data_IF_164148634105
#
_entry.id   IF_164148634105
#
_cell.length_a   1.000
_cell.length_b   1.000
_cell.length_c   1.000
_cell.angle_alpha   90.00
_cell.angle_beta   90.00
_cell.angle_gamma   90.00
#
_symmetry.space_group_name_H-M   'P 1'
#
loop_
_entity.id
_entity.type
_entity.pdbx_description
1 polymer ?
#
# COMPACT_ATOMS: atom_id res chain seq x y z
N UNK A 1 37.04 20.12 -37.77
CA UNK A 1 36.65 18.82 -37.95
C UNK A 1 36.89 17.12 -36.85
N UNK A 2 37.02 17.24 -35.53
CA UNK A 2 35.37 17.63 -34.74
C UNK A 2 34.41 16.60 -34.90
N UNK A 3 34.76 15.19 -34.96
CA UNK A 3 33.42 14.28 -34.78
C UNK A 3 33.08 14.39 -33.07
N UNK A 4 31.72 14.72 -32.86
CA UNK A 4 31.28 14.93 -31.46
C UNK A 4 30.81 13.32 -31.59
N UNK A 5 31.51 12.66 -31.29
CA UNK A 5 30.57 10.95 -30.27
C UNK A 5 30.19 11.13 -29.17
N UNK A 6 28.87 11.57 -29.19
CA UNK A 6 27.52 11.27 -28.49
C UNK A 6 27.91 10.32 -27.71
N UNK A 7 28.20 10.19 -26.21
CA UNK A 7 28.29 8.93 -25.50
C UNK A 7 27.15 9.06 -24.67
N UNK A 8 26.79 8.18 -24.57
CA UNK A 8 25.65 7.19 -24.32
C UNK A 8 26.33 7.21 -22.58
N UNK A 9 25.07 7.88 -22.25
CA UNK A 9 25.22 7.60 -20.41
C UNK A 9 23.57 7.45 -19.75
N UNK A 10 23.40 6.48 -18.65
CA UNK A 10 22.74 5.73 -17.84
C UNK A 10 21.98 7.23 -17.66
N UNK A 11 20.54 6.91 -18.20
CA UNK A 11 19.67 8.35 -17.67
C UNK A 11 19.70 8.08 -15.54
N UNK A 12 19.94 7.10 -14.99
CA UNK A 12 19.59 6.60 -13.50
C UNK A 12 21.33 7.33 -12.63
N UNK A 13 22.30 6.82 -13.10
CA UNK A 13 23.73 7.34 -12.79
C UNK A 13 24.60 8.46 -12.92
N UNK A 14 24.25 8.60 -14.66
CA UNK A 14 24.65 9.38 -15.15
C UNK A 14 26.29 9.04 -15.63
N UNK A 15 26.75 7.77 -15.35
CA UNK A 15 28.25 6.90 -15.83
C UNK A 15 27.83 6.67 -17.26
N UNK A 16 29.22 6.95 -17.96
CA UNK A 16 29.47 6.65 -20.05
C UNK A 16 29.89 4.88 -19.83
N UNK A 17 28.45 4.32 -20.56
CA UNK A 17 29.07 2.93 -20.84
C UNK A 17 30.70 2.75 -21.46
N UNK A 18 31.06 2.07 -20.83
CA UNK A 18 32.63 1.53 -21.91
C UNK A 18 32.90 0.53 -23.05
N UNK A 19 31.97 -0.03 -23.10
CA UNK A 19 32.34 -1.27 -23.85
C UNK A 19 31.01 -1.42 -24.97
N UNK A 20 31.12 -1.83 -26.35
CA UNK A 20 29.88 -1.73 -27.02
C UNK A 20 30.09 -3.35 -27.39
N UNK A 21 29.13 -4.32 -26.59
CA UNK A 21 29.18 -5.57 -27.69
C UNK A 21 28.41 -5.35 -28.76
N UNK A 22 28.80 -5.07 -30.18
CA UNK A 22 27.95 -4.88 -31.25
C UNK A 22 27.66 -6.57 -31.78
N UNK A 23 26.26 -6.65 -32.01
CA UNK A 23 26.70 -7.99 -33.21
C UNK A 23 26.16 -7.11 -34.46
N UNK A 24 26.69 -7.77 -35.72
CA UNK A 24 27.22 -6.78 -36.40
C UNK A 24 26.44 -7.06 -38.39
N UNK A 25 24.83 -6.54 -37.39
CA UNK A 25 23.93 -6.37 -39.17
C UNK A 25 23.24 -5.18 -39.24
N UNK A 26 23.10 -4.00 -38.36
CA UNK A 26 22.39 -3.08 -38.62
C UNK A 26 20.92 -3.25 -38.79
N UNK A 27 19.90 -4.14 -38.45
CA UNK A 27 18.85 -4.03 -38.52
C UNK A 27 17.90 -3.85 -36.89
N UNK A 28 17.79 -2.66 -36.61
CA UNK A 28 17.06 -2.49 -35.51
C UNK A 28 15.43 -2.69 -35.40
N UNK A 29 14.78 -3.90 -34.71
CA UNK A 29 13.66 -3.51 -34.36
C UNK A 29 13.92 -3.75 -32.51
N UNK A 30 12.99 -2.86 -31.90
CA UNK A 30 13.07 -2.66 -30.30
C UNK A 30 12.25 -4.03 -30.04
N UNK A 31 11.72 -5.18 -30.89
CA UNK A 31 11.76 -6.38 -30.20
C UNK A 31 12.83 -7.28 -29.93
N UNK A 32 13.64 -6.83 -30.05
CA UNK A 32 14.82 -7.98 -30.51
C UNK A 32 15.73 -7.71 -29.16
N UNK A 33 15.87 -6.60 -28.60
CA UNK A 33 16.42 -6.13 -27.40
C UNK A 33 15.87 -6.85 -26.37
N UNK A 34 14.06 -6.75 -26.34
CA UNK A 34 13.16 -7.21 -25.32
C UNK A 34 13.26 -8.47 -25.63
N UNK A 35 13.32 -9.04 -26.83
CA UNK A 35 13.78 -11.06 -26.36
C UNK A 35 14.98 -11.31 -25.76
N UNK A 36 16.03 -10.51 -26.75
CA UNK A 36 17.03 -10.73 -25.64
C UNK A 36 17.34 -10.66 -23.66
N UNK A 37 16.52 -9.16 -24.15
CA UNK A 37 16.65 -8.96 -22.45
C UNK A 37 16.17 -10.34 -21.65
N UNK A 38 14.39 -10.87 -22.27
CA UNK A 38 13.74 -11.47 -21.48
C UNK A 38 14.43 -13.12 -21.72
N UNK A 39 15.33 -13.55 -22.31
CA UNK A 39 16.04 -14.35 -22.69
C UNK A 39 17.18 -14.80 -21.85
N UNK A 40 18.01 -13.69 -21.20
CA UNK A 40 18.38 -12.99 -20.59
C UNK A 40 18.22 -12.97 -19.24
N UNK A 41 17.59 -12.03 -18.60
CA UNK A 41 16.70 -12.93 -17.48
C UNK A 41 16.02 -14.17 -17.35
N UNK A 42 15.78 -14.93 -18.42
CA UNK A 42 15.64 -16.76 -18.26
C UNK A 42 16.58 -17.23 -17.77
N UNK A 43 17.44 -16.98 -18.65
CA UNK A 43 19.09 -17.31 -18.17
C UNK A 43 19.70 -17.05 -16.84
N UNK A 44 19.71 -15.73 -16.36
CA UNK A 44 20.01 -14.95 -14.91
C UNK A 44 19.48 -16.05 -13.99
N UNK A 45 18.14 -16.84 -14.39
CA UNK A 45 17.78 -17.78 -12.78
C UNK A 45 18.05 -17.19 -12.26
N UNK A 46 16.93 -15.85 -11.72
CA UNK A 46 16.82 -15.16 -10.51
C UNK A 46 16.54 -16.56 -9.54
N UNK A 47 17.16 -16.69 -8.31
CA UNK A 47 16.97 -18.23 -7.35
C UNK A 47 15.58 -18.00 -7.44
N UNK A 48 14.57 -18.32 -7.54
CA UNK A 48 13.23 -18.44 -7.17
C UNK A 48 12.90 -18.65 -5.80
N UNK A 49 12.65 -17.56 -5.41
CA UNK A 49 12.28 -17.42 -3.73
C UNK A 49 11.74 -18.71 -3.41
N UNK A 50 12.04 -19.10 -2.12
CA UNK A 50 10.99 -20.18 -1.55
C UNK A 50 10.13 -20.52 -2.14
N UNK A 51 9.40 -21.25 -3.14
CA UNK A 51 7.94 -21.43 -3.41
C UNK A 51 6.88 -21.18 -2.66
N UNK A 52 6.99 -21.32 -1.54
CA UNK A 52 5.68 -20.57 -0.60
C UNK A 52 5.88 -19.19 -0.08
N UNK A 53 6.32 -18.34 -0.97
CA UNK A 53 5.24 -16.97 -1.18
C UNK A 53 4.22 -16.10 -2.26
N UNK A 54 4.11 -17.72 -3.60
CA UNK A 54 3.03 -17.81 -4.35
C UNK A 54 2.25 -18.56 -3.70
N UNK A 55 1.58 -19.00 -2.71
CA UNK A 55 0.56 -19.64 -2.44
C UNK A 55 0.05 -18.20 -1.21
N UNK A 56 -1.28 -19.02 -1.05
CA UNK A 56 -2.02 -17.86 -0.57
C UNK A 56 -2.09 -18.36 1.34
N UNK A 57 -1.06 -17.43 2.03
CA UNK A 57 -1.28 -17.84 3.82
C UNK A 57 -2.56 -17.53 4.32
N UNK A 58 -2.64 -17.93 5.68
CA UNK A 58 -4.00 -17.27 6.38
C UNK A 58 -4.31 -15.95 6.55
N UNK A 59 -3.58 -15.17 6.16
CA UNK A 59 -4.19 -13.84 6.19
C UNK A 59 -4.30 -13.02 5.00
N UNK A 60 -3.78 -14.25 3.48
CA UNK A 60 -4.10 -13.48 2.49
C UNK A 60 -5.32 -13.76 1.82
N UNK A 61 -5.88 -13.38 0.95
CA UNK A 61 -6.87 -13.50 -0.43
C UNK A 61 -6.38 -14.43 -1.17
N UNK A 62 -7.13 -15.68 -0.99
CA UNK A 62 -6.84 -16.60 -2.05
C UNK A 62 -7.35 -16.62 -3.42
N UNK A 63 -6.93 -17.25 -4.42
CA UNK A 63 -7.21 -17.27 -6.21
C UNK A 63 -8.54 -17.88 -5.56
N UNK A 64 -9.77 -17.38 -6.43
CA UNK A 64 -11.09 -18.29 -6.27
C UNK A 64 -11.12 -19.12 -8.08
N UNK A 65 -10.54 -18.92 -8.46
CA UNK A 65 -10.28 -19.94 -10.33
C UNK A 65 -9.48 -20.73 -9.77
N UNK A 66 -8.57 -21.29 -8.80
CA UNK A 66 -7.11 -22.26 -8.71
C UNK A 66 -7.94 -23.64 -8.19
N UNK A 67 -7.68 -24.18 -9.27
CA UNK A 67 -8.00 -26.02 -8.81
C UNK A 67 -6.98 -26.50 -8.08
N UNK A 68 -7.09 -26.64 -6.83
CA UNK A 68 -5.51 -26.90 -5.96
C UNK A 68 -5.53 -25.99 -4.55
N UNK A 69 -4.54 -26.46 -4.71
CA UNK A 69 -3.43 -25.61 -3.85
C UNK A 69 -3.56 -23.45 -4.16
N UNK A 70 -4.63 -23.22 -3.55
CA UNK A 70 -4.86 -21.57 -4.00
C UNK A 70 -3.40 -20.80 -3.95
N UNK A 71 -3.03 -20.09 -5.10
CA UNK A 71 -2.49 -18.90 -5.22
C UNK A 71 -2.65 -17.34 -4.66
N UNK A 72 -2.00 -16.91 -3.94
CA UNK A 72 -1.98 -15.41 -3.69
C UNK A 72 -3.21 -14.39 -5.07
N UNK A 73 -4.43 -14.06 -4.34
CA UNK A 73 -4.71 -13.26 -5.22
C UNK A 73 -4.10 -11.78 -5.61
N UNK A 74 -3.67 -11.23 -6.37
CA UNK A 74 -3.43 -10.21 -6.70
C UNK A 74 -4.34 -8.79 -7.11
N UNK A 75 -5.41 -9.11 -7.52
CA UNK A 75 -7.04 -8.39 -7.62
C UNK A 75 -7.72 -9.33 -7.63
N UNK A 76 -9.04 -8.65 -6.89
CA UNK A 76 -10.45 -8.78 -7.30
C UNK A 76 -11.02 -8.13 -8.11
N UNK A 77 -12.24 -8.65 -8.87
CA UNK A 77 -13.00 -8.09 -10.10
C UNK A 77 -14.21 -7.40 -8.90
N UNK A 78 -14.92 -6.43 -9.39
CA UNK A 78 -16.29 -6.07 -8.60
C UNK A 78 -17.46 -6.51 -9.71
N UNK A 79 -17.01 -6.78 -10.59
CA UNK A 79 -18.50 -7.37 -11.62
C UNK A 79 -18.39 -9.01 -11.42
N UNK A 80 -17.00 -9.57 -11.68
CA UNK A 80 -17.33 -10.73 -11.50
C UNK A 80 -17.13 -11.41 -9.70
N UNK A 81 -16.90 -10.70 -9.05
CA UNK A 81 -17.15 -11.06 -7.71
C UNK A 81 -16.25 -11.96 -6.97
N UNK A 82 -15.02 -11.91 -7.70
CA UNK A 82 -14.03 -12.69 -7.53
C UNK A 82 -12.56 -12.42 -7.13
N UNK A 83 -11.46 -12.72 -6.67
CA UNK A 83 -10.27 -12.84 -6.71
C UNK A 83 -9.09 -13.59 -7.39
N UNK A 84 -8.47 -13.04 -8.21
CA UNK A 84 -7.43 -13.78 -8.88
C UNK A 84 -5.81 -13.77 -9.00
N UNK A 85 -5.37 -14.68 -9.26
CA UNK A 85 -3.85 -14.25 -8.86
C UNK A 85 -3.19 -14.42 -10.12
N UNK A 86 -2.13 -13.76 -10.41
CA UNK A 86 -1.67 -13.18 -11.55
C UNK A 86 -2.21 -13.80 -13.11
N UNK A 87 -2.09 -15.66 -13.11
CA UNK A 87 -2.12 -16.31 -14.05
C UNK A 87 -3.63 -16.05 -14.36
N UNK A 88 -4.63 -16.04 -13.98
CA UNK A 88 -6.23 -16.54 -13.83
C UNK A 88 -6.43 -14.64 -14.10
N UNK A 89 -5.90 -13.94 -13.74
CA UNK A 89 -5.70 -12.22 -14.16
C UNK A 89 -5.89 -11.82 -15.59
N UNK A 90 -4.91 -12.72 -16.19
CA UNK A 90 -4.79 -12.22 -17.66
C UNK A 90 -6.06 -12.27 -18.64
N UNK A 91 -6.83 -13.15 -18.53
CA UNK A 91 -8.34 -12.61 -19.26
C UNK A 91 -8.59 -11.43 -19.28
N UNK A 92 -8.46 -11.02 -17.88
CA UNK A 92 -9.13 -9.47 -17.92
C UNK A 92 -8.26 -8.26 -18.44
N UNK A 93 -6.89 -8.70 -19.36
CA UNK A 93 -6.97 -7.72 -19.76
C UNK A 93 -6.78 -8.20 -21.13
N UNK A 94 -6.63 -9.38 -21.65
CA UNK A 94 -6.71 -10.12 -23.32
C UNK A 94 -8.13 -10.00 -23.86
N UNK A 95 -9.12 -9.88 -23.10
CA UNK A 95 -10.56 -10.09 -23.86
C UNK A 95 -11.35 -9.08 -23.22
N UNK A 96 -11.38 -7.91 -24.51
CA UNK A 96 -12.30 -6.78 -25.02
C UNK A 96 -13.72 -7.10 -23.75
N UNK A 97 -14.33 -8.02 -24.03
CA UNK A 97 -15.37 -8.19 -23.29
C UNK A 97 -15.51 -7.71 -21.80
N UNK A 98 -14.59 -8.36 -21.13
CA UNK A 98 -13.87 -7.88 -19.58
C UNK A 98 -12.95 -7.29 -19.07
N UNK A 99 -12.33 -6.66 -19.91
CA UNK A 99 -11.12 -5.57 -20.19
C UNK A 99 -11.46 -4.29 -19.47
N UNK A 100 -12.72 -4.07 -19.60
CA UNK A 100 -13.40 -3.04 -18.69
C UNK A 100 -14.06 -3.57 -17.39
N UNK A 101 -13.72 -4.42 -16.69
CA UNK A 101 -14.57 -4.57 -15.15
C UNK A 101 -13.41 -3.65 -14.68
N UNK A 102 -13.99 -3.59 -13.38
CA UNK A 102 -13.15 -2.77 -12.03
C UNK A 102 -12.27 -3.78 -11.66
N UNK A 103 -11.03 -3.93 -11.77
CA UNK A 103 -9.91 -4.55 -10.88
C UNK A 103 -9.66 -3.52 -9.48
N UNK A 104 -9.62 -3.75 -7.94
CA UNK A 104 -9.29 -3.57 -6.86
C UNK A 104 -8.15 -4.48 -5.67
N UNK A 105 -7.60 -4.06 -5.38
CA UNK A 105 -7.09 -4.53 -4.50
C UNK A 105 -7.90 -5.94 -3.59
N UNK A 106 -7.07 -6.70 -3.46
CA UNK A 106 -7.73 -7.98 -2.80
C UNK A 106 -8.25 -7.98 -1.61
N UNK A 107 -9.46 -8.61 -1.57
CA UNK A 107 -10.29 -8.33 -0.30
C UNK A 107 -11.44 -9.37 -0.24
N UNK A 108 -10.63 -10.20 1.66
CA UNK A 108 -11.75 -10.85 1.83
C UNK A 108 -13.44 -10.52 2.19
N UNK A 109 -13.33 -9.53 2.12
CA UNK A 109 -15.34 -9.24 1.79
C UNK A 109 -15.44 -8.36 1.04
N UNK A 110 -15.07 -9.02 -0.07
CA UNK A 110 -15.45 -8.25 -1.33
C UNK A 110 -16.63 -8.20 -1.88
N UNK A 111 -17.40 -9.39 -1.56
CA UNK A 111 -19.01 -9.08 -1.33
C UNK A 111 -20.28 -7.97 -0.24
N UNK A 112 -19.03 -7.82 0.54
CA UNK A 112 -19.50 -6.54 1.19
C UNK A 112 -20.19 -5.70 0.69
N UNK A 113 -19.27 -5.60 -0.50
CA UNK A 113 -19.36 -3.81 -1.26
C UNK A 113 -20.66 -4.72 -2.35
N UNK A 114 -21.23 -5.25 -2.61
CA UNK A 114 -22.47 -5.51 -3.32
C UNK A 114 -23.69 -5.28 -2.26
N UNK A 115 -25.09 -4.73 -3.35
CA UNK A 115 -25.90 -4.49 -2.50
C UNK A 115 -26.78 -5.54 -2.67
N UNK A 116 -27.31 -6.18 -1.34
CA UNK A 116 -28.21 -7.47 -1.29
C UNK A 116 -29.33 -7.27 -2.36
N UNK A 117 -29.95 -6.28 -2.43
CA UNK A 117 -31.32 -5.89 -2.68
C UNK A 117 -30.98 -5.57 -4.40
N UNK A 118 -30.04 -5.23 -4.96
CA UNK A 118 -29.76 -4.65 -6.27
C UNK A 118 -28.54 -5.75 -7.03
N UNK A 119 -28.03 -6.51 -6.43
CA UNK A 119 -26.62 -6.60 -7.00
C UNK A 119 -25.44 -6.09 -7.41
N UNK A 120 -25.84 -4.35 -7.25
CA UNK A 120 -25.30 -3.49 -7.25
C UNK A 120 -24.00 -3.11 -6.02
N UNK A 121 -22.84 -2.82 -7.19
CA UNK A 121 -21.72 -2.54 -6.28
C UNK A 121 -22.61 -1.09 -5.35
N UNK A 122 -21.96 -0.95 -4.41
CA UNK A 122 -22.20 0.12 -3.30
C UNK A 122 -21.49 1.36 -3.55
N UNK A 123 -21.53 2.27 -4.53
CA UNK A 123 -21.10 3.44 -4.98
C UNK A 123 -21.50 4.22 -3.87
N UNK A 124 -22.76 4.44 -3.24
CA UNK A 124 -23.16 5.50 -2.49
C UNK A 124 -23.15 5.49 -0.97
N UNK A 125 -22.56 6.38 -0.67
CA UNK A 125 -23.32 6.72 0.84
C UNK A 125 -24.09 7.70 1.72
N UNK A 126 -24.90 7.12 2.23
CA UNK A 126 -26.23 7.35 2.89
C UNK A 126 -25.38 8.22 4.35
N UNK A 127 -25.23 9.28 4.55
CA UNK A 127 -25.14 9.94 6.17
C UNK A 127 -26.31 10.11 7.22
N UNK A 128 -27.37 10.06 6.50
CA UNK A 128 -28.37 9.80 7.42
C UNK A 128 -28.46 8.38 8.11
N UNK A 129 -28.19 6.98 7.26
CA UNK A 129 -28.55 6.23 8.14
C UNK A 129 -26.99 5.39 8.22
N UNK A 130 -26.10 6.31 7.78
CA UNK A 130 -24.48 5.87 8.18
C UNK A 130 -23.80 4.75 7.46
N UNK A 131 -24.66 4.39 6.04
CA UNK A 131 -24.35 3.30 5.02
C UNK A 131 -24.20 3.16 4.03
N UNK A 132 -22.95 2.23 3.06
CA UNK A 132 -22.71 2.32 2.15
C UNK A 132 -24.05 1.29 1.28
N UNK A 133 -24.42 2.16 0.18
CA UNK A 133 -25.87 1.58 -0.66
C UNK A 133 -25.45 1.53 -2.03
N UNK A 134 -26.26 1.02 -2.88
CA UNK A 134 -26.30 1.28 -4.21
C UNK A 134 -27.41 2.30 -4.79
N UNK A 135 -26.73 3.06 -5.83
CA UNK A 135 -27.64 3.60 -6.90
C UNK A 135 -28.72 3.87 -6.77
N UNK A 136 -29.58 2.87 -6.68
CA UNK A 136 -30.61 2.01 -6.76
C UNK A 136 -31.72 2.25 -5.47
N UNK A 137 -31.25 2.12 -4.69
CA UNK A 137 -31.12 2.25 -3.20
C UNK A 137 -31.20 4.09 -2.68
N UNK A 138 -30.07 4.67 -3.13
CA UNK A 138 -30.49 5.98 -2.84
C UNK A 138 -31.53 6.94 -3.97
N UNK A 139 -32.23 6.40 -4.37
CA UNK A 139 -33.71 6.65 -5.28
C UNK A 139 -34.79 5.99 -5.13
N UNK A 140 -34.81 5.23 -4.19
CA UNK A 140 -35.90 4.83 -3.39
C UNK A 140 -36.14 4.28 -2.56
N UNK A 141 -35.45 3.45 -1.28
CA UNK A 141 -35.15 3.23 0.15
C UNK A 141 -35.27 4.43 0.80
N UNK A 142 -33.58 4.93 0.20
CA UNK A 142 -33.26 5.84 1.16
C UNK A 142 -33.38 7.62 0.17
N UNK A 143 -34.26 7.42 -0.82
CA UNK A 143 -34.70 9.08 -1.60
C UNK A 143 -35.33 10.06 0.05
N UNK A 144 -34.36 11.25 -0.54
CA UNK A 144 -34.63 12.17 -0.02
C UNK A 144 -33.55 12.14 1.26
N UNK A 145 -32.95 11.18 1.98
CA UNK A 145 -31.55 11.19 2.75
C UNK A 145 -30.29 11.61 1.97
N UNK A 146 -29.87 12.34 3.05
CA UNK A 146 -28.13 13.36 2.73
C UNK A 146 -27.29 11.50 2.21
N UNK A 147 -26.98 11.74 0.87
CA UNK A 147 -26.39 10.93 0.33
C UNK A 147 -25.10 11.61 -0.87
N UNK A 148 -24.43 10.73 -0.24
CA UNK A 148 -23.14 10.96 -1.42
C UNK A 148 -22.37 10.10 -1.80
N UNK A 149 -21.35 9.80 -2.73
CA UNK A 149 -20.58 9.60 -3.39
C UNK A 149 -20.10 8.82 -2.48
N UNK A 150 -19.99 7.05 -2.70
CA UNK A 150 -18.93 6.53 -1.72
C UNK A 150 -17.22 7.12 -1.25
N UNK A 151 -16.93 7.83 -2.19
CA UNK A 151 -15.44 8.25 -2.89
C UNK A 151 -15.64 9.26 -2.11
N UNK A 152 -16.80 10.13 -2.12
CA UNK A 152 -16.62 11.58 -1.11
C UNK A 152 -16.70 11.76 0.11
N UNK A 153 -17.65 10.20 0.31
CA UNK A 153 -17.10 10.24 1.79
C UNK A 153 -16.21 10.02 2.51
N UNK A 154 -15.51 8.66 1.99
CA UNK A 154 -14.51 8.07 2.00
C UNK A 154 -12.79 9.51 2.18
N UNK A 155 -13.19 10.08 1.02
CA UNK A 155 -11.88 11.53 1.28
C UNK A 155 -12.12 12.33 1.93
N UNK A 156 -13.31 12.63 2.62
CA UNK A 156 -13.54 12.99 4.17
C UNK A 156 -13.36 12.74 5.37
N UNK A 157 -13.67 11.21 5.27
CA UNK A 157 -13.78 10.81 7.15
C UNK A 157 -12.03 10.42 6.81
N UNK A 158 -11.12 10.30 5.87
CA UNK A 158 -9.80 9.91 5.38
C UNK A 158 -9.11 11.30 5.99
N UNK A 159 -9.37 12.18 5.84
CA UNK A 159 -9.16 13.72 5.95
C UNK A 159 -9.53 14.08 7.75
N UNK A 160 -10.41 13.51 8.12
CA UNK A 160 -10.70 14.16 9.33
C UNK A 160 -10.05 12.70 10.38
N UNK A 161 -9.57 11.71 9.96
CA UNK A 161 -9.08 10.71 10.67
C UNK A 161 -7.55 10.76 10.62
N UNK A 162 -6.64 12.04 9.68
CA UNK A 162 -5.45 12.25 9.28
C UNK A 162 -5.08 13.48 10.85
N UNK A 163 -6.57 14.40 10.68
CA UNK A 163 -6.22 15.58 11.49
C UNK A 163 -6.64 14.56 13.25
N UNK A 164 -7.32 13.65 13.15
CA UNK A 164 -6.92 12.95 14.91
C UNK A 164 -5.62 12.56 14.84
N UNK A 165 -4.96 12.15 13.98
CA UNK A 165 -3.84 11.16 13.64
C UNK A 165 -2.84 12.38 14.11
N UNK A 166 -2.63 13.36 13.94
CA UNK A 166 -1.84 14.85 13.90
C UNK A 166 -2.26 15.01 15.78
N UNK A 167 -3.10 14.95 16.09
CA UNK A 167 -3.48 15.84 17.40
C UNK A 167 -3.16 14.41 18.30
N UNK A 168 -3.38 13.41 18.18
CA UNK A 168 -2.97 12.40 18.78
C UNK A 168 -1.41 12.24 19.13
N UNK A 169 -0.47 12.31 17.63
CA UNK A 169 0.56 12.50 17.96
C UNK A 169 1.55 13.62 18.55
N UNK A 170 0.37 14.71 18.34
CA UNK A 170 1.01 16.05 18.85
C UNK A 170 0.70 15.67 20.86
N UNK A 171 -0.16 15.23 21.37
CA UNK A 171 -0.25 15.01 22.69
C UNK A 171 0.73 13.95 23.18
N UNK A 172 0.92 13.36 22.49
CA UNK A 172 1.65 12.16 22.79
C UNK A 172 3.19 13.13 23.29
N UNK A 173 3.86 13.55 22.48
CA UNK A 173 4.86 14.67 22.36
C UNK A 173 5.15 15.49 23.30
N UNK A 174 4.10 16.03 24.03
CA UNK A 174 3.89 16.87 24.41
C UNK A 174 4.13 16.27 26.26
N UNK A 175 3.12 14.88 26.27
CA UNK A 175 3.27 14.15 27.29
C UNK A 175 4.92 13.80 27.70
N UNK A 176 5.52 13.10 26.56
CA UNK A 176 7.36 12.81 26.44
C UNK A 176 8.17 13.98 26.81
N UNK A 177 7.09 15.25 26.55
CA UNK A 177 8.24 16.62 27.14
C UNK A 177 7.71 16.52 28.50
N UNK A 178 6.99 16.29 28.90
CA UNK A 178 6.32 16.42 30.37
C UNK A 178 7.19 15.93 31.44
N UNK A 179 6.57 14.26 30.92
CA UNK A 179 7.96 13.25 31.23
C UNK A 179 9.70 13.67 31.38
N UNK A 180 10.03 14.19 30.46
CA UNK A 180 11.23 14.38 30.70
C UNK A 180 11.50 15.88 32.01
N UNK A 181 10.86 16.48 31.75
CA UNK A 181 11.09 17.51 33.20
C UNK A 181 11.03 17.03 34.26
N UNK A 182 9.68 16.47 34.65
CA UNK A 182 9.76 15.75 35.55
C UNK A 182 10.62 15.00 36.20
N UNK A 183 11.06 14.14 35.50
CA UNK A 183 12.24 13.29 35.02
C UNK A 183 13.52 14.06 35.76
N UNK A 184 13.86 15.37 35.75
CA UNK A 184 15.34 15.94 35.87
C UNK A 184 14.52 16.66 36.87
N UNK A 185 13.52 17.35 37.42
CA UNK A 185 13.43 17.87 38.72
C UNK A 185 13.41 16.37 40.09
N UNK A 186 12.73 15.02 39.84
CA UNK A 186 13.10 14.38 40.57
C UNK A 186 14.69 13.42 40.78
N UNK A 187 15.30 14.20 39.38
CA UNK A 187 16.67 13.85 39.53
C UNK A 187 17.33 15.42 40.76
N UNK A 188 16.72 16.57 40.40
CA UNK A 188 17.55 17.83 41.38
C UNK A 188 16.69 17.39 43.00
N UNK A 189 15.78 17.17 42.91
CA UNK A 189 15.48 16.90 44.24
C UNK A 189 16.40 15.68 45.12
N UNK A 190 16.77 14.62 44.22
CA UNK A 190 17.32 13.41 44.27
C UNK A 190 18.73 13.85 45.27
N UNK A 191 19.52 14.75 44.22
CA UNK A 191 20.87 15.32 44.34
C UNK A 191 20.80 15.85 45.77
N UNK A 192 19.88 17.42 45.78
CA UNK A 192 19.76 17.98 46.59
C UNK A 192 19.27 17.17 48.57
N UNK A 193 18.66 16.25 48.45
CA UNK A 193 18.13 14.99 49.80
C UNK A 193 19.81 14.73 50.11
N UNK A 194 20.66 14.12 49.04
CA UNK A 194 21.80 13.90 49.56
C UNK A 194 22.98 14.85 50.13
N UNK A 195 23.29 15.79 48.95
CA UNK A 195 23.81 16.79 49.67
C UNK A 195 23.59 17.19 51.42
N UNK A 196 22.10 17.27 51.54
CA UNK A 196 21.68 17.71 52.71
C UNK A 196 21.88 16.82 54.12
N UNK A 197 21.66 15.41 53.50
CA UNK A 197 22.36 14.25 54.84
C UNK A 197 23.87 14.30 54.98
N UNK A 198 24.11 14.34 53.67
CA UNK A 198 25.93 14.15 53.77
C UNK A 198 26.80 15.90 54.57
N UNK A 199 25.76 16.73 54.77
CA UNK A 199 26.29 17.92 55.45
C UNK A 199 25.77 17.78 57.01
N UNK A 200 24.78 17.56 57.26
CA UNK A 200 24.00 16.87 58.80
C UNK A 200 25.02 15.65 59.52
N UNK A 201 25.68 14.75 58.63
CA UNK A 201 26.97 13.49 59.13
C UNK A 201 27.88 14.39 59.14
N UNK A 202 28.45 15.34 58.26
CA UNK A 202 29.59 16.47 58.96
C UNK A 202 29.78 17.22 60.12
N UNK A 203 28.30 17.58 60.54
CA UNK A 203 28.03 18.75 61.47
C UNK A 203 27.98 17.89 62.55
N UNK A 204 27.96 16.39 62.33
CA UNK A 204 28.00 15.72 63.48
C UNK A 204 28.73 14.96 64.13
N UNK A 205 30.41 15.09 63.16
CA UNK A 205 31.23 14.15 63.57
C UNK A 205 32.30 15.23 64.12
N UNK A 206 32.33 16.97 64.06
CA UNK A 206 32.62 17.86 64.59
C UNK A 206 32.11 18.18 65.75
#
# INVERSE_FOLDING_TARGET
MSEDREAFSCSICLDLLKDPVAIPCGHKDEKTIYSYLVEELKKTGLQAAPADHCYAGSDDVACDVCTGRKLKACKSCLVCLISFCEKHLQPHYDSPAIAKHKLVEPSKKLQENVCSRHDEVMKMFCRTDQQSICYLCSVDEHKGHDTVSAAAERSEKQRELEVSRQNIQQRIQDREKDMKLLQQEVEAINGSADKTVGTVRRSSLS
#
